data_IF_435828006343
#
_entry.id   IF_435828006343
#
_cell.length_a   1.000
_cell.length_b   1.000
_cell.length_c   1.000
_cell.angle_alpha   90.00
_cell.angle_beta   90.00
_cell.angle_gamma   90.00
#
_symmetry.space_group_name_H-M   'P 1'
#
loop_
_entity.id
_entity.type
_entity.pdbx_description
1 polymer ?
#
# COMPACT_ATOMS: atom_id res chain seq x y z
N UNK A 1 -9.64 13.83 6.83
CA UNK A 1 -8.28 13.54 7.93
C UNK A 1 -7.21 13.05 7.05
N UNK A 2 -6.16 13.77 7.51
CA UNK A 2 -5.04 13.31 6.85
C UNK A 2 -3.53 12.98 8.02
N UNK A 3 -3.05 12.26 7.91
CA UNK A 3 -1.50 12.51 8.25
C UNK A 3 -0.15 12.18 7.76
N UNK A 4 0.35 13.28 7.91
CA UNK A 4 1.96 13.09 7.42
C UNK A 4 2.91 12.44 8.56
N UNK A 5 3.39 11.56 8.01
CA UNK A 5 4.81 11.07 8.76
C UNK A 5 6.21 11.61 7.98
N UNK A 6 7.42 11.57 8.17
CA UNK A 6 8.52 11.67 8.03
C UNK A 6 9.46 10.27 8.14
N UNK A 7 9.82 9.80 7.06
CA UNK A 7 10.65 8.65 6.79
C UNK A 7 12.07 9.07 6.60
N UNK A 8 13.19 8.90 7.53
CA UNK A 8 14.39 9.36 7.77
C UNK A 8 14.99 8.15 6.61
N UNK A 9 14.65 7.08 6.24
CA UNK A 9 15.49 6.22 5.41
C UNK A 9 14.32 4.65 4.62
N UNK A 10 14.92 4.19 3.91
CA UNK A 10 14.11 3.22 3.28
C UNK A 10 13.67 2.14 4.62
N UNK A 11 14.26 1.88 5.74
CA UNK A 11 13.65 0.87 6.92
C UNK A 11 12.60 1.53 7.16
N UNK A 12 12.91 2.93 7.39
CA UNK A 12 11.34 3.72 8.32
C UNK A 12 10.10 3.41 7.48
N UNK A 13 10.18 3.11 5.96
CA UNK A 13 9.26 3.23 5.18
C UNK A 13 8.84 1.97 5.22
N UNK A 14 10.09 0.68 5.18
CA UNK A 14 9.66 -0.95 5.02
C UNK A 14 8.70 -0.66 6.68
N UNK A 15 9.16 -0.30 7.43
CA UNK A 15 8.33 -0.83 8.73
C UNK A 15 7.08 -0.19 9.15
N UNK A 16 6.95 1.10 8.12
CA UNK A 16 5.87 1.57 8.53
C UNK A 16 4.45 0.47 7.80
N UNK A 17 5.35 0.13 6.47
CA UNK A 17 4.37 -1.17 5.59
C UNK A 17 4.48 -1.97 6.60
N UNK A 18 5.27 -2.82 7.14
CA UNK A 18 5.05 -3.55 8.14
C UNK A 18 4.25 -3.46 9.43
N UNK A 19 4.22 -2.57 10.29
CA UNK A 19 3.46 -1.73 10.98
C UNK A 19 1.61 -2.14 10.02
N UNK A 20 1.44 -1.47 8.99
CA UNK A 20 -0.12 -1.63 8.53
C UNK A 20 -0.18 -2.81 7.89
N UNK A 21 0.86 -3.72 7.30
CA UNK A 21 0.50 -5.09 7.14
C UNK A 21 -0.12 -6.06 8.58
N UNK A 22 0.96 -5.64 9.87
CA UNK A 22 0.02 -6.25 11.03
C UNK A 22 -1.65 -6.05 11.11
N UNK A 23 -1.53 -4.90 10.51
CA UNK A 23 -3.28 -4.29 11.22
C UNK A 23 -4.66 -3.97 10.20
N UNK A 24 -3.39 -4.26 8.99
CA UNK A 24 -4.93 -3.80 8.10
C UNK A 24 -5.70 -4.84 8.05
N UNK A 25 -7.07 -4.91 7.46
CA UNK A 25 -8.43 -5.91 7.36
C UNK A 25 -8.68 -6.14 6.03
N UNK A 26 -9.01 -7.15 5.73
CA UNK A 26 -9.25 -7.98 4.44
C UNK A 26 -10.09 -7.21 3.96
N UNK A 27 -10.18 -7.12 2.80
CA UNK A 27 -11.39 -6.12 1.64
C UNK A 27 -10.11 -4.79 1.63
N UNK A 28 -9.54 -4.46 2.33
CA UNK A 28 -9.18 -3.18 2.41
C UNK A 28 -8.15 -2.45 1.02
N UNK A 29 -8.18 -1.46 0.30
CA UNK A 29 -7.86 -1.29 -0.86
C UNK A 29 -6.67 -0.31 -0.71
N UNK A 30 -5.19 -0.06 -1.14
CA UNK A 30 -4.36 1.13 -0.61
C UNK A 30 -3.81 1.50 -2.00
N UNK A 31 -4.63 2.80 -2.24
CA UNK A 31 -3.76 3.62 -3.10
C UNK A 31 -2.77 4.28 -3.18
N UNK A 32 -1.66 4.02 -3.97
CA UNK A 32 -0.25 4.67 -3.28
C UNK A 32 0.22 5.58 -4.51
N UNK A 33 0.69 6.96 -4.24
CA UNK A 33 0.61 7.58 -4.97
C UNK A 33 2.08 8.43 -4.63
N UNK A 34 3.18 8.67 -6.24
CA UNK A 34 4.13 9.24 -5.91
C UNK A 34 5.10 8.73 -7.01
N UNK A 35 6.04 9.53 -6.99
CA UNK A 35 7.01 9.87 -7.98
C UNK A 35 7.82 8.47 -8.22
N UNK A 36 8.41 7.86 -9.58
CA UNK A 36 9.24 6.90 -9.37
C UNK A 36 10.59 6.94 -8.36
N UNK A 37 10.66 6.02 -7.76
CA UNK A 37 11.83 6.18 -6.63
C UNK A 37 11.24 6.77 -5.32
N UNK A 38 9.75 6.87 -5.35
CA UNK A 38 9.09 7.49 -3.86
C UNK A 38 9.15 6.40 -2.52
N UNK A 39 9.26 5.30 -3.24
CA UNK A 39 9.09 4.36 -2.60
C UNK A 39 8.05 3.49 -2.15
N UNK A 40 7.02 3.27 -2.92
CA UNK A 40 5.80 3.09 -3.29
C UNK A 40 6.06 1.26 -2.84
N UNK A 41 6.57 0.74 -3.50
CA UNK A 41 7.40 -0.70 -3.69
C UNK A 41 7.80 -0.87 -2.25
N UNK A 42 8.71 -0.37 -2.01
CA UNK A 42 9.79 -0.65 -0.34
C UNK A 42 8.56 -0.81 0.80
N UNK A 43 7.06 0.57 0.80
CA UNK A 43 6.77 0.43 1.46
C UNK A 43 5.09 -0.98 0.91
N UNK A 44 4.92 -1.54 -0.04
CA UNK A 44 4.14 -2.90 0.09
C UNK A 44 5.08 -3.51 0.20
N UNK A 45 6.54 -4.24 -0.01
CA UNK A 45 7.75 -5.15 0.37
C UNK A 45 7.13 -4.84 2.36
N UNK A 46 6.99 -3.96 2.69
CA UNK A 46 6.90 -3.94 4.55
C UNK A 46 5.38 -4.62 4.54
N UNK A 47 4.46 -3.81 4.10
CA UNK A 47 3.46 -4.77 4.57
C UNK A 47 3.16 -6.34 3.90
N UNK A 48 3.98 -7.09 2.97
CA UNK A 48 4.17 -8.38 3.04
C UNK A 48 4.54 -8.83 4.08
N UNK A 49 5.67 -8.59 4.82
CA UNK A 49 6.13 -8.79 5.84
C UNK A 49 5.60 -8.67 6.91
N UNK A 50 4.86 -7.72 7.21
CA UNK A 50 3.52 -7.67 8.45
C UNK A 50 2.04 -8.57 8.28
N UNK A 51 1.99 -8.70 7.03
CA UNK A 51 0.96 -9.77 6.61
C UNK A 51 1.77 -11.36 6.92
N UNK A 52 3.21 -11.42 6.76
CA UNK A 52 3.72 -12.91 7.12
C UNK A 52 4.01 -13.85 5.79
N UNK A 53 4.42 -12.74 4.64
CA UNK A 53 4.01 -13.42 3.67
C UNK A 53 5.74 -14.18 3.45
N UNK A 54 6.51 -15.42 3.26
CA UNK A 54 7.99 -15.31 2.75
C UNK A 54 8.20 -15.30 1.78
N UNK A 55 7.23 -15.11 0.93
CA UNK A 55 8.10 -14.73 -0.52
C UNK A 55 8.49 -13.70 -0.56
N UNK A 56 9.25 -13.38 -1.66
CA UNK A 56 10.41 -12.17 -1.91
C UNK A 56 8.94 -11.22 -2.75
N UNK A 57 8.83 -10.20 -2.42
CA UNK A 57 7.81 -9.28 -2.93
C UNK A 57 8.61 -8.25 -3.91
N UNK A 58 8.38 -8.24 -5.42
CA UNK A 58 8.94 -7.79 -6.46
C UNK A 58 8.17 -6.76 -6.99
N UNK A 59 8.57 -5.62 -7.14
CA UNK A 59 7.78 -4.80 -8.77
C UNK A 59 7.10 -5.74 -9.51
N UNK A 60 5.44 -5.35 -9.35
CA UNK A 60 5.15 -6.00 -10.50
C UNK A 60 4.79 -4.99 -12.17
N UNK A 61 6.15 -4.14 -12.24
CA UNK A 61 5.88 -3.00 -13.37
C UNK A 61 5.72 -4.04 -14.58
N UNK A 62 6.33 -5.29 -14.81
CA UNK A 62 6.22 -5.68 -16.22
C UNK A 62 4.61 -6.73 -16.09
N UNK A 63 4.60 -7.43 -15.00
CA UNK A 63 3.69 -8.45 -14.57
C UNK A 63 1.96 -8.08 -14.39
N UNK A 64 2.49 -6.54 -14.12
CA UNK A 64 0.77 -5.53 -13.47
C UNK A 64 0.16 -6.12 -12.14
N UNK A 65 0.42 -7.09 -11.81
CA UNK A 65 -0.19 -8.08 -10.76
C UNK A 65 0.81 -9.01 -10.35
N UNK A 66 0.83 -8.78 -9.43
CA UNK A 66 1.50 -9.97 -8.56
C UNK A 66 0.48 -10.47 -7.49
N UNK A 67 0.32 -12.14 -7.07
CA UNK A 67 -0.54 -12.26 -5.93
C UNK A 67 0.12 -13.30 -5.01
N UNK A 68 -0.06 -12.63 -4.07
CA UNK A 68 0.78 -13.60 -2.77
C UNK A 68 -0.15 -13.95 -1.79
N UNK A 69 -0.53 -15.34 -1.37
CA UNK A 69 -1.37 -15.89 -1.11
C UNK A 69 -1.34 -16.82 0.46
N UNK A 70 0.16 -16.71 0.79
CA UNK A 70 0.97 -17.46 1.69
C UNK A 70 1.24 -16.78 3.48
N UNK A 71 0.41 -15.88 3.07
CA UNK A 71 0.31 -14.97 4.51
C UNK A 71 -0.87 -14.74 5.12
N UNK A 72 -1.09 -14.06 6.61
CA UNK A 72 -2.27 -13.63 7.24
C UNK A 72 -3.29 -13.29 6.33
N UNK A 73 -2.85 -12.71 5.12
CA UNK A 73 -4.39 -12.31 4.37
C UNK A 73 -3.50 -12.37 2.80
N UNK A 74 -4.41 -12.61 1.82
CA UNK A 74 -3.73 -12.10 0.91
C UNK A 74 -3.49 -10.76 0.09
N UNK A 75 -2.03 -11.30 -0.39
CA UNK A 75 -1.79 -9.54 -0.96
C UNK A 75 -1.21 -9.92 -2.35
N UNK A 76 -2.69 -8.72 -2.99
CA UNK A 76 -2.70 -8.50 -4.46
C UNK A 76 -1.97 -7.14 -4.72
N UNK A 77 -0.65 -7.40 -5.16
CA UNK A 77 -0.33 -6.20 -5.69
C UNK A 77 -0.09 -5.73 -7.15
N UNK A 78 -0.54 -4.39 -7.61
CA UNK A 78 -0.72 -3.86 -8.99
C UNK A 78 0.37 -2.43 -9.06
N UNK A 79 0.66 -2.52 -10.49
CA UNK A 79 1.57 -1.27 -10.70
C UNK A 79 0.68 -1.00 -11.89
N UNK A 80 0.64 -0.02 -12.03
CA UNK A 80 -0.13 0.70 -13.31
C UNK A 80 1.09 1.71 -14.39
N UNK A 81 2.26 1.88 -14.08
CA UNK A 81 2.87 2.69 -14.39
C UNK A 81 3.04 2.64 -15.75
N UNK A 82 2.77 1.27 -16.41
CA UNK A 82 3.28 0.90 -17.97
C UNK A 82 1.51 1.09 -18.26
N UNK A 83 0.42 1.75 -18.15
CA UNK A 83 -0.65 1.69 -18.15
C UNK A 83 -0.96 3.13 -18.91
N UNK A 84 -1.96 3.57 -19.64
CA UNK A 84 -2.61 4.45 -20.28
C UNK A 84 -4.12 4.56 -20.49
N UNK A 85 -5.04 5.61 -20.28
CA UNK A 85 -5.97 5.54 -20.43
C UNK A 85 -7.04 5.20 -19.61
N UNK A 86 -7.70 4.21 -20.54
CA UNK A 86 -8.76 3.07 -20.09
C UNK A 86 -7.63 1.84 -20.02
N UNK A 87 -6.77 1.36 -20.28
CA UNK A 87 -6.12 0.52 -19.96
C UNK A 87 -5.77 -0.61 -18.98
N UNK A 88 -6.49 0.07 -18.11
CA UNK A 88 -6.46 -0.25 -16.66
C UNK A 88 -7.84 -1.06 -15.92
N UNK A 89 -8.77 -0.39 -17.15
CA UNK A 89 -10.28 -0.71 -16.93
C UNK A 89 -10.19 -2.80 -17.57
N UNK A 90 -9.42 -2.86 -18.24
CA UNK A 90 -9.11 -4.24 -18.70
C UNK A 90 -8.58 -4.89 -17.99
N UNK A 91 -8.01 -4.97 -16.84
CA UNK A 91 -7.49 -5.89 -16.04
C UNK A 91 -8.47 -6.34 -14.56
N UNK A 92 -9.84 -5.91 -14.66
CA UNK A 92 -10.80 -5.76 -13.34
C UNK A 92 -10.49 -5.65 -12.34
N UNK A 93 -9.78 -4.88 -11.93
CA UNK A 93 -9.17 -4.61 -10.17
C UNK A 93 -10.47 -4.66 -9.42
N UNK A 94 -11.76 -4.72 -9.92
CA UNK A 94 -12.55 -4.56 -8.70
C UNK A 94 -12.94 -5.82 -8.22
N UNK A 95 -12.43 -7.19 -9.11
CA UNK A 95 -12.77 -8.68 -8.65
C UNK A 95 -11.62 -8.86 -7.60
N UNK A 96 -10.70 -8.48 -7.20
CA UNK A 96 -9.80 -8.22 -5.98
C UNK A 96 -10.57 -7.49 -5.01
N UNK A 97 -11.38 -6.83 -4.93
CA UNK A 97 -11.74 -6.59 -3.86
C UNK A 97 -13.44 -6.27 -3.38
N UNK A 98 -14.17 -7.03 -4.40
CA UNK A 98 -15.37 -7.50 -3.81
C UNK A 98 -15.06 -8.57 -3.48
N UNK A 99 -15.18 -9.50 -3.26
CA UNK A 99 -14.30 -10.45 -2.08
C UNK A 99 -15.41 -12.00 -2.66
N UNK A 100 -15.76 -11.67 -4.71
CA UNK A 100 -16.52 -13.10 -5.20
C UNK A 100 -15.54 -14.03 -5.44
N UNK A 101 -14.58 -13.42 -6.60
CA UNK A 101 -13.93 -14.41 -7.51
C UNK A 101 -12.47 -14.69 -7.14
N UNK A 102 -11.73 -13.45 -6.25
CA UNK A 102 -10.48 -13.52 -5.05
C UNK A 102 -10.84 -13.85 -3.50
N UNK A 103 -10.34 -14.36 -3.38
CA UNK A 103 -10.15 -14.30 -1.18
C UNK A 103 -10.35 -13.25 -0.66
N UNK A 104 -10.81 -12.51 -0.02
CA UNK A 104 -10.80 -11.00 0.33
C UNK A 104 -9.05 -11.14 0.49
N UNK A 105 -8.21 -9.64 0.69
CA UNK A 105 -6.51 -9.55 1.18
C UNK A 105 -6.74 -8.32 1.31
N UNK A 106 -5.17 -7.52 1.20
CA UNK A 106 -5.18 -6.45 0.85
C UNK A 106 -4.77 -6.18 -1.01
N UNK A 107 -5.47 -5.07 -1.33
CA UNK A 107 -5.30 -4.68 -2.75
C UNK A 107 -4.50 -3.16 -2.49
N UNK A 108 -2.74 -3.29 -2.83
CA UNK A 108 -2.29 -2.35 -2.90
C UNK A 108 -1.78 -2.16 -4.72
N UNK A 109 -2.29 -0.87 -4.19
CA UNK A 109 -2.12 -0.27 -5.85
C UNK A 109 -0.78 1.05 -5.98
N UNK A 110 0.12 0.79 -6.91
CA UNK A 110 1.16 1.57 -7.14
C UNK A 110 0.72 2.08 -8.84
N UNK A 111 0.75 3.91 -8.53
CA UNK A 111 0.59 4.48 -9.58
C UNK A 111 -1.20 4.77 -9.60
N UNK A 112 -1.87 4.64 -8.20
CA UNK A 112 -3.26 4.99 -8.25
C UNK A 112 -3.72 6.11 -9.19
N UNK A 113 -3.27 6.55 -9.14
CA UNK A 113 -4.00 8.48 -9.99
C UNK A 113 -3.50 7.94 -11.39
N UNK A 114 -3.78 6.62 -12.03
CA UNK A 114 -3.82 5.81 -13.08
C UNK A 114 -5.31 5.58 -13.12
N UNK A 115 -5.59 5.00 -12.01
CA UNK A 115 -7.01 4.88 -12.28
C UNK A 115 -8.14 5.61 -12.35
N UNK A 116 -9.47 5.10 -13.45
CA UNK A 116 -10.33 6.11 -13.65
C UNK A 116 -11.67 6.17 -12.76
N UNK A 117 -11.59 4.85 -11.67
CA UNK A 117 -12.33 5.46 -10.96
C UNK A 117 -11.93 4.56 -9.72
N UNK A 118 -12.33 5.42 -8.29
CA UNK A 118 -11.81 4.77 -7.32
C UNK A 118 -12.46 3.83 -6.47
N UNK A 119 -11.83 2.54 -6.16
CA UNK A 119 -12.84 1.39 -5.47
C UNK A 119 -13.27 2.37 -3.81
N UNK A 120 -14.16 1.24 -3.18
CA UNK A 120 -15.44 2.41 -1.76
C UNK A 120 -13.87 2.17 -0.59
N UNK A 121 -14.12 3.41 -0.13
CA UNK A 121 -13.22 3.78 1.18
C UNK A 121 -11.65 2.90 0.97
N UNK A 122 -10.92 3.88 0.22
CA UNK A 122 -9.90 3.55 -0.40
C UNK A 122 -8.89 4.22 1.01
N UNK A 123 -7.90 3.46 1.03
CA UNK A 123 -6.60 4.13 1.95
C UNK A 123 -6.24 4.59 0.95
N UNK A 124 -5.59 6.18 1.17
CA UNK A 124 -4.85 7.04 -0.16
C UNK A 124 -3.36 6.66 0.90
N UNK A 125 -2.21 6.78 0.19
CA UNK A 125 -0.73 6.86 1.11
C UNK A 125 -0.06 7.43 -0.24
N UNK A 126 0.29 8.67 -0.45
CA UNK A 126 0.96 9.68 -1.10
C UNK A 126 2.42 9.71 -0.50
N UNK A 127 3.17 9.40 -1.09
CA UNK A 127 5.11 9.69 -0.62
C UNK A 127 5.82 10.50 -1.85
N UNK A 128 6.41 11.46 -1.20
CA UNK A 128 7.40 12.39 -1.35
C UNK A 128 8.15 12.33 -1.14
N UNK A 129 9.52 12.77 -1.88
CA UNK A 129 10.82 13.08 -1.38
C UNK A 129 10.16 14.22 -0.31
N UNK A 130 11.65 14.54 0.83
CA UNK A 130 11.53 15.64 1.54
C UNK A 130 13.12 16.34 1.40
N UNK A 131 13.32 17.77 1.97
CA UNK A 131 14.31 17.85 2.02
C UNK A 131 14.96 17.70 3.07
N UNK A 132 14.73 17.48 4.55
CA UNK A 132 14.80 17.11 6.03
C UNK A 132 14.94 15.54 5.80
N UNK A 133 14.54 15.05 5.35
CA UNK A 133 13.93 13.80 5.25
C UNK A 133 14.03 13.01 4.05
N UNK A 134 14.30 11.15 3.83
CA UNK A 134 14.27 11.09 3.01
C UNK A 134 12.68 10.88 2.19
N UNK A 135 12.11 10.57 3.06
CA UNK A 135 9.99 10.30 2.23
C UNK A 135 9.60 10.88 3.52
N UNK A 136 8.62 11.64 2.78
CA UNK A 136 7.45 12.12 3.56
C UNK A 136 5.76 11.27 3.12
N UNK A 137 5.15 10.52 4.02
CA UNK A 137 4.09 9.92 3.52
C UNK A 137 3.26 10.49 4.31
N UNK A 138 2.08 10.79 3.37
CA UNK A 138 0.49 11.05 3.84
C UNK A 138 -0.33 10.11 3.50
N UNK A 139 -0.84 9.81 4.71
CA UNK A 139 -2.28 8.76 4.72
C UNK A 139 -3.30 9.54 4.74
N UNK A 140 -4.20 9.02 4.29
CA UNK A 140 -5.57 9.75 3.75
C UNK A 140 -6.34 8.80 3.97
N UNK A 141 -7.21 8.40 4.98
CA UNK A 141 -8.13 7.39 5.48
C UNK A 141 -9.83 7.95 4.67
N UNK A 142 -10.30 6.81 4.48
CA UNK A 142 -11.79 6.96 3.76
C UNK A 142 -12.95 6.47 5.00
N UNK A 143 -12.73 5.74 6.05
CA UNK A 143 -13.95 5.33 6.65
C UNK A 143 -13.17 5.45 7.66
N UNK A 144 -14.22 4.91 9.22
CA UNK A 144 -13.79 5.54 11.00
C UNK A 144 -13.00 4.08 11.10
N UNK A 145 -12.88 2.95 10.78
CA UNK A 145 -11.60 1.75 11.00
C UNK A 145 -10.40 2.33 10.34
N UNK A 146 -10.38 3.13 8.91
CA UNK A 146 -8.91 3.76 8.85
C UNK A 146 -8.59 4.92 9.69
N UNK A 147 -9.64 5.56 10.05
CA UNK A 147 -8.99 6.76 10.48
C UNK A 147 -8.69 6.55 12.19
N UNK A 148 -9.02 5.19 12.81
CA UNK A 148 -8.56 4.70 14.04
C UNK A 148 -7.38 4.62 13.86
N UNK A 149 -7.02 3.60 12.92
CA UNK A 149 -5.73 3.26 12.38
C UNK A 149 -4.93 3.99 11.94
N UNK A 150 -4.88 4.98 11.35
CA UNK A 150 -4.22 6.43 11.32
C UNK A 150 -3.89 6.88 12.62
N UNK A 151 -4.72 7.01 13.38
CA UNK A 151 -4.89 7.73 14.93
C UNK A 151 -3.39 7.33 15.34
N UNK A 152 -3.68 5.57 15.23
CA UNK A 152 -2.86 4.86 16.42
C UNK A 152 -1.56 5.22 16.02
N UNK A 153 -1.41 5.38 14.57
CA UNK A 153 0.03 5.51 14.08
C UNK A 153 0.95 6.85 14.62
N UNK A 154 1.95 6.53 15.17
CA UNK A 154 2.90 7.18 15.37
C UNK A 154 4.53 6.77 14.99
N UNK A 155 5.59 8.08 14.89
CA UNK A 155 6.55 8.13 14.23
C UNK A 155 7.66 6.81 15.15
N UNK A 156 7.12 6.59 16.92
CA UNK A 156 7.14 5.96 17.61
C UNK A 156 7.31 4.65 18.15
N UNK A 157 6.09 4.40 17.12
CA UNK A 157 5.70 3.04 16.81
C UNK A 157 6.06 2.02 15.73
N UNK A 158 6.64 3.18 14.74
CA UNK A 158 7.40 2.13 13.50
C UNK A 158 8.71 1.81 14.02
N UNK A 159 9.46 2.93 14.95
CA UNK A 159 10.89 3.42 15.10
C UNK A 159 11.09 2.28 15.72
N UNK A 160 9.96 1.82 16.65
CA UNK A 160 9.95 0.68 17.68
C UNK A 160 10.65 -0.37 17.58
N UNK A 161 10.20 -0.92 15.98
CA UNK A 161 10.16 -2.54 15.35
C UNK A 161 11.55 -2.66 14.97
N UNK A 162 12.58 -1.31 14.97
CA UNK A 162 14.04 -1.44 14.19
C UNK A 162 15.00 -1.89 15.17
N UNK A 163 14.38 -2.27 16.06
CA UNK A 163 15.24 -2.53 17.47
C UNK A 163 15.60 -4.26 17.33
#
# INVERSE_FOLDING_TARGET
MSKTLLMPNDRATFALGQWLGERLVAGTVLLMMGDLGAGKTTLTKGIGRGLNIPDEIDSPTFTLINEYDSGRLPLYHVDLYRLEGAESDRLFLESYWEGIEYPPGIVAIEWAERLRYLPPEPLKIALAHHPKAVRQVTLTPSSPAQTCLVKALTTDAILADEI
#
